data_IF_490080534701
#
_entry.id   IF_490080534701
#
_cell.length_a   1.000
_cell.length_b   1.000
_cell.length_c   1.000
_cell.angle_alpha   90.00
_cell.angle_beta   90.00
_cell.angle_gamma   90.00
#
_symmetry.space_group_name_H-M   'P 1'
#
loop_
_entity.id
_entity.type
_entity.pdbx_description
1 polymer ?
#
# COMPACT_ATOMS: atom_id res chain seq x y z
N UNK A 1 -2.01 -11.10 -21.05
CA UNK A 1 -2.30 -9.73 -20.92
C UNK A 1 -1.49 -8.88 -20.10
N UNK A 2 -0.88 -7.52 -20.98
CA UNK A 2 -0.10 -7.07 -19.94
C UNK A 2 -1.37 -5.90 -19.49
N UNK A 3 -0.92 -5.15 -18.13
CA UNK A 3 -1.64 -4.03 -17.37
C UNK A 3 -1.23 -2.79 -17.64
N UNK A 4 -1.82 -1.86 -17.40
CA UNK A 4 -1.33 -0.54 -17.71
C UNK A 4 -1.95 0.27 -16.75
N UNK A 5 -1.72 1.03 -16.29
CA UNK A 5 -2.76 2.02 -15.25
C UNK A 5 -2.72 3.07 -15.47
N UNK A 6 -3.98 3.42 -15.53
CA UNK A 6 -4.49 5.14 -16.29
C UNK A 6 -5.76 5.20 -14.80
N UNK A 7 -5.82 6.63 -14.58
CA UNK A 7 -6.63 7.21 -13.80
C UNK A 7 -7.44 7.41 -13.66
N UNK A 8 -8.37 6.97 -15.34
CA UNK A 8 -9.34 7.62 -15.98
C UNK A 8 -9.98 6.96 -16.77
N UNK A 9 -10.73 5.75 -16.68
CA UNK A 9 -11.23 4.86 -17.66
C UNK A 9 -12.78 5.55 -18.17
N UNK A 10 -13.24 6.69 -17.64
CA UNK A 10 -14.51 6.77 -17.95
C UNK A 10 -14.87 7.11 -19.67
N UNK A 11 -13.74 7.59 -20.54
CA UNK A 11 -13.82 7.62 -21.56
C UNK A 11 -13.59 6.26 -23.01
N UNK A 12 -13.98 6.12 -23.68
CA UNK A 12 -13.71 5.45 -25.15
C UNK A 12 -12.69 5.26 -25.42
N UNK A 13 -11.51 6.31 -25.69
CA UNK A 13 -10.67 6.26 -25.91
C UNK A 13 -9.46 6.52 -25.25
N UNK A 14 -8.42 6.08 -24.65
CA UNK A 14 -7.44 6.40 -23.48
C UNK A 14 -6.03 6.47 -24.45
N UNK A 15 -5.50 7.49 -23.72
CA UNK A 15 -4.19 7.72 -23.94
C UNK A 15 -3.48 7.42 -22.83
N UNK A 16 -2.46 6.51 -23.22
CA UNK A 16 -1.82 5.48 -22.24
C UNK A 16 -0.78 7.00 -21.55
N UNK A 17 -1.00 7.42 -20.32
CA UNK A 17 0.20 8.11 -19.63
C UNK A 17 1.68 7.79 -20.50
N UNK A 18 2.28 9.00 -20.09
CA UNK A 18 4.01 8.83 -20.77
C UNK A 18 4.89 7.39 -19.82
N UNK A 19 4.58 7.15 -18.91
CA UNK A 19 5.30 6.37 -18.69
C UNK A 19 4.84 4.99 -19.15
N UNK A 20 3.59 4.61 -19.14
CA UNK A 20 2.97 3.34 -19.51
C UNK A 20 2.79 3.56 -21.10
N UNK A 21 2.93 4.38 -21.61
CA UNK A 21 3.23 4.70 -23.32
C UNK A 21 4.81 3.87 -23.44
N UNK A 22 5.38 4.28 -22.44
CA UNK A 22 6.70 3.99 -23.08
C UNK A 22 7.43 2.69 -22.35
N UNK A 23 6.53 2.39 -21.51
CA UNK A 23 6.58 0.59 -20.86
C UNK A 23 5.95 -0.12 -22.15
N UNK A 24 5.19 0.48 -22.68
CA UNK A 24 3.97 -0.74 -23.80
C UNK A 24 5.50 -0.97 -25.20
N UNK A 25 5.68 0.52 -25.60
CA UNK A 25 6.18 0.47 -26.54
C UNK A 25 7.96 0.17 -26.54
N UNK A 26 8.49 0.67 -25.94
CA UNK A 26 9.85 0.69 -25.67
C UNK A 26 10.20 -1.40 -25.33
N UNK A 27 9.89 -1.53 -23.85
CA UNK A 27 9.82 -2.65 -23.55
C UNK A 27 9.09 -3.92 -23.90
N UNK A 28 7.37 -3.65 -23.87
CA UNK A 28 6.71 -4.50 -24.30
C UNK A 28 7.19 -4.96 -26.08
N UNK A 29 7.30 -3.86 -26.67
CA UNK A 29 7.12 -3.96 -28.12
C UNK A 29 5.89 -3.80 -28.64
N UNK A 30 4.67 -3.08 -27.76
CA UNK A 30 3.26 -3.25 -28.67
C UNK A 30 3.31 -2.96 -29.95
N UNK A 31 2.37 -3.60 -30.52
CA UNK A 31 1.86 -2.65 -31.74
C UNK A 31 0.33 -2.57 -31.73
N UNK A 32 -0.21 -1.69 -32.63
CA UNK A 32 -1.68 -1.22 -33.29
C UNK A 32 -2.43 -2.79 -33.19
N UNK A 33 -3.40 -3.46 -32.84
CA UNK A 33 -4.40 -4.20 -32.48
C UNK A 33 -4.38 -5.18 -31.43
N UNK A 34 -3.52 -4.69 -31.14
CA UNK A 34 -2.81 -5.94 -29.80
C UNK A 34 -4.10 -5.36 -28.53
N UNK A 35 -4.77 -6.70 -27.47
CA UNK A 35 -5.22 -6.48 -26.65
C UNK A 35 -4.19 -5.98 -25.37
N UNK A 36 -4.80 -5.19 -24.50
CA UNK A 36 -4.62 -4.99 -23.34
C UNK A 36 -4.97 -4.95 -22.42
N UNK A 37 -4.84 -4.70 -21.24
CA UNK A 37 -5.89 -4.74 -19.86
C UNK A 37 -5.36 -3.28 -18.91
N UNK A 38 -6.55 -2.60 -18.58
CA UNK A 38 -6.32 -1.04 -18.00
C UNK A 38 -7.02 -1.59 -16.27
N UNK A 39 -6.08 -0.51 -15.40
CA UNK A 39 -6.37 -0.54 -14.30
C UNK A 39 -6.79 1.08 -13.81
N UNK A 40 -7.72 1.59 -13.38
CA UNK A 40 -7.72 3.17 -12.42
C UNK A 40 -7.19 2.95 -11.36
N UNK A 41 -6.79 2.39 -10.48
CA UNK A 41 -6.78 1.99 -9.12
C UNK A 41 -7.83 2.83 -8.03
N UNK A 42 -8.83 2.06 -8.17
CA UNK A 42 -10.54 2.74 -8.11
C UNK A 42 -11.55 1.39 -8.02
N UNK A 43 -11.12 0.18 -8.40
CA UNK A 43 -12.10 -1.23 -8.81
C UNK A 43 -12.28 -1.19 -10.09
N UNK A 44 -11.93 0.13 -11.27
CA UNK A 44 -12.14 -0.89 -12.60
C UNK A 44 -11.28 -1.22 -13.27
N UNK A 45 -11.65 -2.28 -13.81
CA UNK A 45 -10.26 -2.82 -14.69
C UNK A 45 -11.37 -2.68 -16.01
N UNK A 46 -10.72 -2.27 -17.41
CA UNK A 46 -11.39 -2.62 -18.41
C UNK A 46 -9.76 -3.35 -19.79
N UNK A 47 -11.04 -3.97 -20.47
CA UNK A 47 -10.26 -4.59 -21.70
C UNK A 47 -10.12 -3.35 -22.81
N UNK A 48 -9.34 -3.14 -23.60
CA UNK A 48 -8.67 -2.64 -24.66
C UNK A 48 -8.02 -2.90 -25.87
N UNK A 49 -7.74 -2.67 -26.94
CA UNK A 49 -7.38 -2.35 -28.18
C UNK A 49 -6.85 -1.03 -28.60
N UNK A 50 -5.09 -1.71 -28.70
CA UNK A 50 -4.49 -0.49 -28.79
C UNK A 50 -4.64 -0.41 -30.62
N UNK A 51 -5.15 0.58 -30.62
CA UNK A 51 -5.64 1.58 -32.06
C UNK A 51 -4.20 2.48 -32.66
N UNK A 52 -3.47 2.72 -31.89
CA UNK A 52 -2.61 3.82 -32.71
C UNK A 52 -1.28 3.45 -31.35
N UNK A 53 -0.51 3.59 -32.30
CA UNK A 53 1.17 3.14 -31.18
C UNK A 53 2.28 3.98 -32.19
N UNK A 54 2.66 5.18 -31.63
CA UNK A 54 3.51 5.88 -32.32
C UNK A 54 4.62 5.57 -31.34
N UNK A 55 5.92 6.38 -31.87
CA UNK A 55 6.86 6.37 -31.26
C UNK A 55 6.90 7.49 -29.51
N UNK A 56 5.57 8.09 -29.59
CA UNK A 56 5.19 9.05 -28.20
C UNK A 56 4.29 8.99 -27.86
N UNK A 57 3.52 7.57 -28.04
CA UNK A 57 1.90 7.88 -27.80
C UNK A 57 1.13 6.81 -28.18
N UNK A 58 0.36 6.16 -27.17
CA UNK A 58 -0.29 4.59 -27.33
C UNK A 58 -1.61 5.39 -26.87
N UNK A 59 -2.53 5.26 -27.71
CA UNK A 59 -4.39 4.72 -27.97
C UNK A 59 -4.63 3.90 -27.80
N UNK A 60 -5.51 3.68 -26.60
CA UNK A 60 -6.78 2.52 -26.39
C UNK A 60 -7.72 2.53 -26.68
N UNK A 61 -8.97 2.00 -27.44
CA UNK A 61 -9.79 1.95 -27.11
C UNK A 61 -10.45 0.90 -26.31
N UNK A 62 -11.63 0.93 -25.63
CA UNK A 62 -12.15 -0.16 -24.70
C UNK A 62 -13.09 -0.64 -25.23
N UNK A 63 -13.09 -2.08 -24.87
CA UNK A 63 -13.88 -2.93 -25.17
C UNK A 63 -14.63 -3.23 -24.10
N UNK A 64 -13.94 -3.52 -23.22
CA UNK A 64 -15.52 -3.55 -21.98
C UNK A 64 -14.84 -3.44 -20.68
N UNK A 65 -15.64 -2.84 -19.78
CA UNK A 65 -15.38 -2.21 -18.19
C UNK A 65 -15.99 -3.18 -17.08
N UNK A 66 -15.18 -3.03 -16.25
CA UNK A 66 -15.73 -4.24 -15.31
C UNK A 66 -15.28 -3.49 -14.14
N UNK A 67 -16.37 -3.53 -12.82
CA UNK A 67 -16.03 -2.37 -11.75
C UNK A 67 -16.15 -3.71 -10.56
N UNK A 68 -14.76 -3.76 -9.92
CA UNK A 68 -14.80 -4.54 -8.46
C UNK A 68 -14.81 -3.95 -6.94
N UNK A 69 -15.72 -4.41 -6.30
CA UNK A 69 -16.11 -3.82 -4.74
C UNK A 69 -14.75 -3.69 -4.19
N UNK A 70 -14.45 -3.41 -3.51
CA UNK A 70 -12.92 -3.18 -2.33
C UNK A 70 -13.44 -4.89 -1.82
N UNK A 71 -12.22 -5.85 -2.02
CA UNK A 71 -12.03 -6.62 -1.14
C UNK A 71 -12.48 -7.12 -0.11
N UNK A 72 -12.05 -6.06 1.09
CA UNK A 72 -13.06 -6.28 2.33
C UNK A 72 -13.31 -5.18 2.72
N UNK A 73 -14.35 -5.72 3.51
CA UNK A 73 -15.18 -4.71 4.23
C UNK A 73 -14.46 -3.74 5.59
N UNK A 74 -13.37 -4.11 5.65
CA UNK A 74 -12.93 -3.05 6.84
C UNK A 74 -11.37 -2.85 6.18
N UNK A 75 -10.53 -1.87 6.61
CA UNK A 75 -9.48 -1.11 5.98
C UNK A 75 -8.32 -1.66 7.18
N UNK A 76 -7.35 -1.72 6.23
CA UNK A 76 -5.59 -1.70 6.78
C UNK A 76 -5.14 -0.77 6.54
N UNK A 77 -5.08 -0.27 7.73
CA UNK A 77 -4.10 0.84 7.61
C UNK A 77 -2.86 0.56 8.22
N UNK A 78 -1.68 0.97 7.57
CA UNK A 78 -0.14 0.37 8.08
C UNK A 78 0.67 1.93 8.34
N UNK A 79 0.84 2.55 9.34
CA UNK A 79 1.95 3.93 9.87
C UNK A 79 3.25 3.46 10.11
N UNK A 80 4.74 3.48 9.27
CA UNK A 80 5.08 2.02 9.16
C UNK A 80 6.82 3.23 9.40
N UNK A 81 7.68 3.49 10.11
CA UNK A 81 8.94 4.20 9.71
C UNK A 81 9.76 3.84 8.58
N UNK A 82 10.74 4.97 7.88
CA UNK A 82 10.77 4.42 6.90
C UNK A 82 12.07 3.93 7.26
N UNK A 83 13.18 2.66 6.72
CA UNK A 83 13.69 1.50 6.99
C UNK A 83 15.14 2.91 6.85
N UNK A 84 16.23 2.28 7.55
CA UNK A 84 17.61 2.98 6.71
C UNK A 84 17.70 2.77 5.89
N UNK A 85 17.76 1.68 4.98
CA UNK A 85 17.95 1.58 3.68
C UNK A 85 16.33 1.29 2.70
N UNK A 86 16.67 2.19 1.50
CA UNK A 86 15.39 2.66 0.97
C UNK A 86 14.47 1.21 0.35
N UNK A 87 15.68 0.44 -0.48
CA UNK A 87 15.53 -0.64 -0.95
C UNK A 87 14.43 -1.54 -0.01
N UNK A 88 14.87 -1.68 1.13
CA UNK A 88 13.89 -2.31 2.19
C UNK A 88 12.50 -1.82 2.01
N UNK A 89 12.24 -0.34 2.38
CA UNK A 89 10.77 0.20 2.65
C UNK A 89 10.39 -0.12 1.10
N UNK A 90 10.97 0.40 0.11
CA UNK A 90 10.28 0.03 -1.14
C UNK A 90 9.84 -1.46 -1.45
N UNK A 91 10.67 -1.95 -0.54
CA UNK A 91 10.16 -3.80 -0.88
C UNK A 91 8.79 -4.30 0.26
N UNK A 92 8.44 -3.35 1.14
CA UNK A 92 7.94 -3.75 1.95
C UNK A 92 6.40 -3.07 1.81
N UNK A 93 6.55 -1.70 0.62
CA UNK A 93 5.31 -0.92 -0.01
C UNK A 93 4.84 -2.04 -1.00
N UNK A 94 5.73 -2.73 -1.93
CA UNK A 94 5.44 -3.49 -2.98
C UNK A 94 4.73 -4.91 -2.33
N UNK A 95 5.09 -5.68 -0.90
CA UNK A 95 4.47 -6.46 -0.57
C UNK A 95 3.25 -6.53 -0.18
N UNK A 96 3.65 -4.74 0.79
CA UNK A 96 2.03 -4.70 1.40
C UNK A 96 0.99 -4.61 0.43
N UNK A 97 1.12 -4.32 -0.86
CA UNK A 97 0.62 -3.85 -1.93
C UNK A 97 -0.23 -5.41 -2.61
N UNK A 98 0.52 -6.27 -2.57
CA UNK A 98 0.30 -7.47 -3.30
C UNK A 98 -0.71 -8.28 -2.09
N UNK A 99 -0.37 -8.16 -0.71
CA UNK A 99 -1.11 -8.63 0.14
C UNK A 99 -2.25 -7.99 0.32
N UNK A 100 -2.44 -6.53 0.24
CA UNK A 100 -3.92 -5.48 -0.21
C UNK A 100 -4.11 -5.20 1.01
N UNK A 101 -2.88 -3.87 1.39
CA UNK A 101 -2.97 -2.84 2.18
C UNK A 101 -3.68 -1.54 1.67
N UNK A 102 -4.68 -0.86 2.40
CA UNK A 102 -5.50 0.30 1.70
C UNK A 102 -5.13 1.45 1.78
N UNK A 103 -4.01 1.93 2.93
CA UNK A 103 -3.55 2.81 3.38
C UNK A 103 -2.13 2.81 4.23
N UNK A 104 -1.04 3.11 3.56
CA UNK A 104 0.25 3.34 3.82
C UNK A 104 0.82 5.05 4.39
N UNK A 105 1.13 5.15 5.69
CA UNK A 105 1.83 6.68 6.27
C UNK A 105 3.09 6.32 6.12
N UNK A 106 4.09 6.83 5.95
CA UNK A 106 5.41 6.86 6.01
C UNK A 106 5.29 7.26 7.48
N UNK A 107 5.98 7.11 8.60
CA UNK A 107 5.85 7.59 10.30
C UNK A 107 7.15 8.27 10.43
N UNK A 108 7.17 9.35 11.20
CA UNK A 108 8.14 10.06 11.73
C UNK A 108 8.00 9.93 13.20
N UNK A 109 9.28 9.00 14.20
CA UNK A 109 9.07 9.52 15.46
C UNK A 109 10.65 9.57 15.76
N UNK A 110 10.50 9.66 17.15
CA UNK A 110 11.61 10.45 18.14
C UNK A 110 12.88 9.34 17.73
N UNK A 111 12.77 8.04 16.78
CA UNK A 111 13.84 7.68 16.95
C UNK A 111 14.03 7.09 15.62
N UNK A 112 13.65 7.84 14.37
CA UNK A 112 13.23 7.66 12.58
C UNK A 112 14.59 8.29 12.48
N UNK A 113 15.67 7.72 11.63
CA UNK A 113 17.13 8.08 11.28
C UNK A 113 16.70 9.04 9.87
N UNK A 114 15.33 8.39 9.01
CA UNK A 114 15.19 9.02 7.61
C UNK A 114 14.14 10.13 7.57
N UNK A 115 14.11 11.32 7.28
CA UNK A 115 13.54 12.78 7.50
C UNK A 115 13.39 12.86 6.20
N UNK A 116 13.80 12.31 5.11
CA UNK A 116 13.07 12.71 3.90
C UNK A 116 12.82 11.16 2.86
N UNK A 117 11.36 10.93 2.09
CA UNK A 117 11.06 10.24 1.41
C UNK A 117 10.78 10.64 0.00
N UNK A 118 10.88 10.13 -0.86
CA UNK A 118 10.63 10.43 -2.65
C UNK A 118 9.23 9.15 -2.91
N UNK A 119 8.05 9.81 -2.24
CA UNK A 119 6.60 9.75 -2.33
C UNK A 119 6.34 9.45 -3.64
N UNK A 120 6.49 10.46 -5.17
CA UNK A 120 6.69 9.89 -5.86
C UNK A 120 7.12 8.12 -6.74
N UNK A 121 8.58 7.82 -5.93
CA UNK A 121 8.91 6.86 -6.32
C UNK A 121 8.33 5.68 -5.46
N UNK A 122 7.76 5.53 -3.97
CA UNK A 122 7.00 4.51 -3.53
C UNK A 122 5.57 4.46 -4.45
N UNK A 123 5.15 5.78 -5.06
CA UNK A 123 3.60 5.61 -5.62
C UNK A 123 4.14 4.65 -6.88
N UNK A 124 5.13 4.78 -7.52
CA UNK A 124 4.81 4.10 -8.50
C UNK A 124 5.83 2.47 -8.03
N UNK A 125 5.87 2.68 -6.96
CA UNK A 125 6.24 0.93 -6.39
C UNK A 125 4.91 0.32 -6.70
N UNK A 126 3.96 1.13 -5.63
CA UNK A 126 2.54 0.19 -5.32
C UNK A 126 2.24 0.15 -7.05
N UNK A 127 1.93 1.25 -7.90
CA UNK A 127 1.66 0.63 -8.91
C UNK A 127 1.86 -0.43 -9.60
N UNK A 128 3.47 -0.50 -9.36
CA UNK A 128 3.54 -1.89 -10.07
C UNK A 128 3.60 -3.20 -9.17
N UNK A 129 3.62 -2.95 -8.26
CA UNK A 129 3.12 -4.42 -7.68
C UNK A 129 1.38 -4.20 -7.35
N UNK A 130 0.81 -3.48 -7.98
CA UNK A 130 -0.81 -3.46 -7.97
C UNK A 130 -0.87 -4.27 -9.44
N UNK A 131 -0.32 -3.82 -10.90
CA UNK A 131 -0.57 -4.33 -12.10
C UNK A 131 -0.03 -5.88 -12.15
N UNK A 132 1.28 -5.87 -10.96
CA UNK A 132 1.55 -7.63 -11.17
C UNK A 132 0.71 -8.30 -10.28
N UNK A 133 0.32 -8.08 -9.27
CA UNK A 133 -0.47 -8.94 -8.38
C UNK A 133 -2.10 -8.46 -9.07
N UNK A 134 -2.59 -8.21 -10.49
CA UNK A 134 -3.92 -8.01 -10.59
C UNK A 134 -4.80 -7.41 -10.06
N UNK A 135 -4.36 -6.69 -8.80
CA UNK A 135 -5.27 -6.06 -8.17
C UNK A 135 -5.96 -4.75 -8.85
N UNK A 136 -7.15 -4.12 -8.54
CA UNK A 136 -7.60 -3.28 -9.15
C UNK A 136 -8.10 -1.93 -8.13
N UNK A 137 -7.85 -2.31 -6.82
CA UNK A 137 -7.56 -0.97 -5.80
C UNK A 137 -5.89 -0.67 -5.24
N UNK A 138 -5.72 0.82 -5.56
CA UNK A 138 -4.57 1.30 -5.43
C UNK A 138 -4.65 1.91 -3.78
N UNK A 139 -3.32 1.39 -2.98
CA UNK A 139 -3.45 2.19 -1.90
C UNK A 139 -3.22 3.46 -2.12
N UNK A 140 -3.62 4.13 -0.73
CA UNK A 140 -2.93 5.51 -0.49
C UNK A 140 -2.07 5.20 -0.09
N UNK A 141 -0.87 6.24 -0.64
CA UNK A 141 0.21 6.82 0.19
C UNK A 141 0.20 8.24 0.75
N UNK A 142 0.69 8.31 2.16
CA UNK A 142 0.94 9.75 2.67
C UNK A 142 2.01 10.15 2.83
N UNK A 143 2.00 11.67 2.43
CA UNK A 143 3.63 12.04 3.10
C UNK A 143 3.85 11.85 4.13
N UNK A 144 5.14 11.91 4.59
CA UNK A 144 6.30 11.46 5.85
C UNK A 144 5.03 12.14 6.74
N UNK A 145 4.66 11.68 7.82
CA UNK A 145 4.21 12.24 8.93
C UNK A 145 4.39 11.92 9.87
N UNK A 146 4.51 12.92 11.20
CA UNK A 146 4.53 12.79 12.43
C UNK A 146 3.85 11.83 13.33
N UNK A 147 4.36 11.38 14.28
CA UNK A 147 3.69 10.29 15.01
C UNK A 147 2.33 10.84 16.12
N UNK A 148 2.41 12.58 16.11
CA UNK A 148 1.56 13.48 17.04
C UNK A 148 0.53 13.67 15.81
N UNK A 149 0.98 13.54 14.45
CA UNK A 149 -0.30 14.48 13.68
C UNK A 149 -0.88 13.13 13.55
N UNK A 150 -0.17 11.74 13.33
CA UNK A 150 -0.83 10.31 12.68
C UNK A 150 -1.87 9.96 13.88
N UNK A 151 -1.14 10.23 15.39
CA UNK A 151 -2.69 10.04 16.47
C UNK A 151 -3.70 10.91 16.70
N UNK A 152 -3.52 12.00 15.82
CA UNK A 152 -4.60 12.77 16.15
C UNK A 152 -5.89 12.68 15.56
N UNK A 153 -5.09 12.20 13.80
CA UNK A 153 -6.05 12.00 12.90
C UNK A 153 -7.36 10.75 13.48
N UNK A 154 -8.73 11.44 13.26
CA UNK A 154 -9.97 10.71 13.97
C UNK A 154 -9.71 9.33 12.89
N UNK A 155 -9.55 8.46 12.95
CA UNK A 155 -9.34 6.98 12.40
C UNK A 155 -9.73 5.38 12.37
N UNK A 156 -9.01 5.19 12.67
CA UNK A 156 -9.66 3.45 12.71
C UNK A 156 -10.39 3.23 14.15
N UNK A 157 -11.81 2.24 14.19
CA UNK A 157 -12.26 2.10 15.24
C UNK A 157 -10.73 0.72 16.16
N UNK A 158 -9.81 0.23 15.34
CA UNK A 158 -9.01 -0.26 16.29
C UNK A 158 -7.35 -0.08 16.22
N UNK A 159 -6.67 0.71 16.95
CA UNK A 159 -5.22 1.32 17.16
C UNK A 159 -4.49 0.05 17.54
N UNK A 160 -3.55 -0.07 17.14
CA UNK A 160 -2.23 -0.87 17.41
C UNK A 160 -0.82 -0.33 17.10
N UNK A 161 0.42 -0.87 17.90
CA UNK A 161 1.53 -0.22 17.70
C UNK A 161 2.31 -1.88 18.28
N UNK A 162 3.23 -2.31 17.44
CA UNK A 162 4.34 -3.46 17.36
C UNK A 162 5.02 -2.97 18.75
N UNK A 163 5.57 -3.84 19.94
CA UNK A 163 5.97 -3.29 21.10
C UNK A 163 6.91 -4.31 21.48
N UNK A 164 8.16 -4.10 21.37
CA UNK A 164 9.09 -5.19 21.67
C UNK A 164 9.44 -5.14 23.17
N UNK A 165 8.95 -4.50 24.05
CA UNK A 165 9.12 -4.73 25.36
C UNK A 165 7.74 -5.13 26.10
N UNK A 166 8.58 -5.65 27.47
CA UNK A 166 7.36 -6.44 27.91
C UNK A 166 6.38 -7.90 27.53
N UNK A 167 5.47 -8.22 27.75
CA UNK A 167 4.62 -9.50 27.39
C UNK A 167 3.55 -9.13 26.57
N UNK A 168 3.40 -7.87 25.73
CA UNK A 168 2.00 -7.61 24.91
C UNK A 168 1.03 -8.65 24.48
N UNK A 169 -0.26 -8.76 24.48
CA UNK A 169 -0.82 -9.61 23.85
C UNK A 169 -0.55 -10.14 22.14
N UNK A 170 -1.09 -10.66 21.31
CA UNK A 170 -0.80 -11.34 20.05
C UNK A 170 -1.84 -10.39 19.59
N UNK A 171 -1.22 -9.60 18.04
CA UNK A 171 -2.34 -9.04 17.36
C UNK A 171 -3.11 -9.99 17.03
N UNK A 172 -3.33 -11.27 16.65
CA UNK A 172 -4.15 -12.06 16.40
C UNK A 172 -5.72 -12.30 17.66
N UNK A 173 -4.80 -11.67 18.89
CA UNK A 173 -5.93 -11.91 20.33
C UNK A 173 -6.89 -11.07 20.08
N UNK A 174 -6.18 -9.90 19.78
CA UNK A 174 -7.20 -8.25 19.70
C UNK A 174 -7.65 -8.43 18.66
N UNK A 175 -7.63 -8.60 17.50
CA UNK A 175 -8.10 -7.73 15.92
C UNK A 175 -8.90 -8.29 15.27
N UNK A 176 -10.00 -7.54 15.27
CA UNK A 176 -11.48 -8.01 14.85
C UNK A 176 -11.61 -7.78 13.44
N UNK A 177 -11.87 -8.51 12.76
CA UNK A 177 -11.60 -8.27 11.45
C UNK A 177 -12.68 -7.64 11.06
N UNK A 178 -13.86 -6.92 12.00
CA UNK A 178 -15.15 -6.45 11.36
C UNK A 178 -15.39 -4.62 11.12
N UNK A 179 -14.03 -4.31 11.52
CA UNK A 179 -13.81 -2.51 11.72
C UNK A 179 -12.17 -2.71 11.33
N UNK A 180 -12.31 -1.17 10.94
CA UNK A 180 -10.91 -0.83 10.17
C UNK A 180 -9.74 -1.11 11.25
N UNK A 181 -8.56 -1.19 11.14
CA UNK A 181 -7.74 -1.08 12.06
C UNK A 181 -6.35 -0.21 11.62
N UNK A 182 -5.63 0.73 12.11
CA UNK A 182 -4.28 1.23 12.26
C UNK A 182 -3.12 0.62 12.94
N UNK A 183 -2.65 0.31 12.51
CA UNK A 183 -1.18 -0.06 13.12
C UNK A 183 0.41 0.41 12.65
N UNK A 184 0.74 0.94 13.49
CA UNK A 184 1.81 1.48 13.72
C UNK A 184 3.16 0.25 13.73
N UNK A 185 3.97 0.69 12.96
CA UNK A 185 5.38 0.03 13.42
C UNK A 185 6.32 1.40 13.49
N UNK A 186 7.32 1.01 14.41
CA UNK A 186 8.41 2.31 14.67
C UNK A 186 9.47 1.95 14.14
N UNK A 187 10.82 2.27 14.16
CA UNK A 187 11.98 2.53 13.39
C UNK A 187 12.76 0.77 14.25
N UNK A 188 14.15 0.73 13.58
CA UNK A 188 14.74 -0.05 13.94
C UNK A 188 15.27 -0.02 15.50
N UNK A 189 14.95 0.86 16.21
CA UNK A 189 15.38 1.15 17.87
C UNK A 189 14.11 0.99 18.29
N UNK A 190 12.84 0.90 17.43
CA UNK A 190 11.59 0.79 18.29
C UNK A 190 10.68 2.49 18.46
N UNK A 191 9.92 2.31 19.29
CA UNK A 191 9.45 3.82 20.01
C UNK A 191 9.89 3.68 21.47
N UNK A 192 10.02 5.03 21.89
CA UNK A 192 10.51 5.30 22.90
C UNK A 192 9.66 5.05 23.96
N UNK A 193 9.60 4.97 25.38
CA UNK A 193 8.68 4.66 26.28
C UNK A 193 8.08 5.73 26.65
N UNK A 194 8.30 7.16 26.21
CA UNK A 194 7.60 8.33 26.34
C UNK A 194 6.63 8.09 25.11
N UNK A 195 7.02 7.98 23.53
CA UNK A 195 6.16 7.51 22.50
C UNK A 195 4.99 6.51 23.68
N UNK A 196 5.54 5.02 24.09
CA UNK A 196 4.59 4.00 24.03
C UNK A 196 3.40 4.64 25.34
N UNK A 197 4.05 5.74 26.12
CA UNK A 197 3.07 5.63 26.97
C UNK A 197 1.96 7.01 26.37
N UNK A 198 2.49 7.57 25.36
CA UNK A 198 1.54 8.27 24.38
C UNK A 198 0.49 8.06 23.59
N UNK A 199 0.98 6.95 23.15
CA UNK A 199 0.24 6.01 22.14
C UNK A 199 -0.89 5.55 23.06
N UNK A 200 -0.78 4.63 23.98
CA UNK A 200 -1.22 4.38 25.45
C UNK A 200 -2.65 4.99 25.58
N UNK A 201 -2.17 6.70 25.70
CA UNK A 201 -2.93 7.97 26.24
C UNK A 201 -4.00 7.94 24.85
N UNK A 202 -3.65 7.65 23.84
CA UNK A 202 -4.28 7.57 22.46
C UNK A 202 -5.21 6.51 22.37
N UNK A 203 -5.04 5.82 23.16
CA UNK A 203 -5.71 4.11 22.82
C UNK A 203 -5.35 3.07 21.72
N UNK A 204 -4.00 3.61 22.04
CA UNK A 204 -3.40 1.89 21.16
C UNK A 204 -3.11 1.12 21.54
N UNK A 205 -3.38 0.03 21.62
CA UNK A 205 -2.87 -1.22 21.84
C UNK A 205 -1.53 -2.03 21.57
N UNK A 206 -0.30 -2.10 22.66
CA UNK A 206 0.61 -2.57 22.20
C UNK A 206 -0.10 -3.70 21.60
N UNK A 207 0.79 -4.43 20.94
CA UNK A 207 0.91 -5.35 20.73
C UNK A 207 2.48 -6.57 20.31
N UNK A 208 2.39 -7.91 20.26
CA UNK A 208 3.58 -8.84 19.51
C UNK A 208 2.81 -9.49 18.34
N UNK A 209 3.87 -9.18 17.52
CA UNK A 209 3.81 -9.99 16.06
C UNK A 209 4.52 -11.41 16.12
N UNK A 210 5.03 -11.88 17.43
CA UNK A 210 5.62 -13.65 17.63
C UNK A 210 6.92 -13.05 18.38
N UNK A 211 7.43 -14.12 18.89
CA UNK A 211 8.57 -14.23 19.64
C UNK A 211 10.01 -13.59 19.06
N UNK A 212 9.99 -13.75 17.92
CA UNK A 212 11.30 -13.20 16.99
C UNK A 212 10.94 -11.92 17.25
N UNK A 213 11.99 -10.78 17.32
CA UNK A 213 12.56 -9.76 16.76
C UNK A 213 12.50 -9.80 15.42
N UNK A 214 11.55 -8.99 14.98
CA UNK A 214 11.50 -8.57 13.46
C UNK A 214 12.20 -7.76 13.22
N UNK A 215 12.76 -7.19 12.23
CA UNK A 215 12.97 -5.72 11.16
C UNK A 215 11.74 -5.05 10.96
N UNK A 216 11.58 -3.97 10.81
CA UNK A 216 10.34 -2.80 10.70
C UNK A 216 9.47 -3.45 9.13
N UNK A 217 10.12 -3.92 8.28
CA UNK A 217 9.60 -4.07 7.19
C UNK A 217 8.94 -5.71 7.07
N UNK A 218 9.86 -6.65 8.00
CA UNK A 218 9.34 -7.71 8.36
C UNK A 218 7.85 -7.70 9.20
N UNK A 219 8.03 -7.05 10.20
CA UNK A 219 6.77 -6.70 11.09
C UNK A 219 6.00 -5.78 10.71
N UNK A 220 6.22 -5.08 9.60
CA UNK A 220 4.45 -4.37 9.15
C UNK A 220 3.96 -5.42 8.11
N UNK A 221 5.20 -6.26 7.69
CA UNK A 221 4.21 -7.08 6.59
C UNK A 221 3.31 -8.59 7.13
N UNK A 222 3.83 -9.08 8.77
CA UNK A 222 3.41 -9.83 9.01
C UNK A 222 1.99 -9.42 9.91
N UNK A 223 2.15 -8.10 10.19
CA UNK A 223 0.86 -7.31 10.71
C UNK A 223 -0.30 -7.02 9.42
N UNK A 224 -0.32 -6.81 8.39
CA UNK A 224 -0.77 -6.55 6.87
C UNK A 224 -1.08 -7.88 6.83
N UNK A 225 -0.57 -9.38 6.43
CA UNK A 225 -1.01 -10.51 6.47
C UNK A 225 -1.65 -10.98 7.45
N UNK A 226 -1.44 -10.89 8.88
CA UNK A 226 -2.58 -11.25 9.96
C UNK A 226 -3.80 -10.82 9.65
N UNK A 227 -3.54 -9.43 9.58
CA UNK A 227 -4.86 -8.78 9.71
C UNK A 227 -5.96 -8.58 8.04
N UNK A 228 -5.01 -9.18 7.42
CA UNK A 228 -5.71 -9.69 5.76
C UNK A 228 -6.59 -10.62 5.96
N UNK A 229 -5.75 -11.98 6.12
CA UNK A 229 -5.90 -13.64 6.43
C UNK A 229 -7.24 -13.53 7.50
N UNK A 230 -7.27 -13.11 8.74
CA UNK A 230 -8.44 -12.33 9.14
C UNK A 230 -9.67 -12.20 8.79
N UNK A 231 -9.84 -11.64 7.70
CA UNK A 231 -10.86 -10.92 6.98
C UNK A 231 -11.13 -11.79 5.73
N UNK A 232 -10.39 -12.97 5.69
CA UNK A 232 -11.13 -13.86 4.74
C UNK A 232 -11.52 -15.13 5.10
N UNK A 233 -11.76 -15.09 6.55
CA UNK A 233 -12.94 -16.42 7.18
C UNK A 233 -14.08 -16.22 7.40
#
# INVERSE_FOLDING_TARGET
>A
MHLFHCTDLAPDLIELPREEAHHAIAVLRLTTGQHIGLLDGKGTRAEAELIEVTKRACIARILSRTSHPPERAARIHLAVAPTKQMDRYEWFVEKAVEIGVDRITPLITERTERGKLRIDRLERVAIAAMKQSQRTWLPRIDQLTSLQAVIAEPSAAQRYFGWCEGTPPALMELYSPASDALMLIGPEGDFTPAEALLLNEYRFSAVSLGHARLRTETAALTACMWMSLAQQR
#
